data_IF_310417543149
#
_entry.id   IF_310417543149
#
_cell.length_a   1.000
_cell.length_b   1.000
_cell.length_c   1.000
_cell.angle_alpha   90.00
_cell.angle_beta   90.00
_cell.angle_gamma   90.00
#
_symmetry.space_group_name_H-M   'P 1'
#
loop_
_entity.id
_entity.type
_entity.pdbx_description
1 polymer ?
#
# COMPACT_ATOMS: atom_id res chain seq x y z
N UNK A 1 -7.68 6.59 -27.66
CA UNK A 1 -8.00 6.57 -25.86
C UNK A 1 -8.81 5.22 -26.37
N UNK A 2 -8.36 4.05 -25.24
CA UNK A 2 -9.18 3.37 -25.44
C UNK A 2 -9.17 2.30 -24.09
N UNK A 3 -8.99 1.66 -23.38
CA UNK A 3 -9.55 0.77 -22.40
C UNK A 3 -8.30 0.13 -21.90
N UNK A 4 -7.91 1.24 -20.54
CA UNK A 4 -6.54 0.75 -20.14
C UNK A 4 -5.29 2.24 -20.29
N UNK A 5 -5.92 3.04 -21.12
CA UNK A 5 -5.23 4.27 -21.05
C UNK A 5 -5.50 4.58 -20.69
N UNK A 6 -4.21 5.34 -20.13
CA UNK A 6 -3.80 6.54 -18.37
C UNK A 6 -3.70 8.24 -18.76
N UNK A 7 -4.45 8.68 -17.67
CA UNK A 7 -4.70 9.94 -18.56
C UNK A 7 -4.58 10.86 -17.10
N UNK A 8 -3.37 12.03 -17.18
CA UNK A 8 -3.56 13.10 -16.38
C UNK A 8 -4.31 14.21 -16.12
N UNK A 9 -4.89 14.66 -14.65
CA UNK A 9 -6.03 16.35 -15.28
C UNK A 9 -5.43 16.89 -15.36
N UNK A 10 -5.52 18.06 -16.29
CA UNK A 10 -4.66 19.10 -16.31
C UNK A 10 -4.35 20.07 -15.27
N UNK A 11 -5.44 20.13 -14.75
CA UNK A 11 -5.29 20.83 -13.49
C UNK A 11 -4.67 20.93 -12.15
N UNK A 12 -4.68 18.92 -11.80
CA UNK A 12 -4.02 18.56 -11.06
C UNK A 12 -3.16 17.12 -11.71
N UNK A 13 -1.69 17.55 -11.50
CA UNK A 13 -0.60 16.67 -11.94
C UNK A 13 -0.84 15.40 -11.34
N UNK A 14 -1.53 15.53 -10.18
CA UNK A 14 -1.44 13.98 -9.29
C UNK A 14 -2.68 13.08 -9.73
N UNK A 15 -3.80 13.78 -10.29
CA UNK A 15 -5.21 13.29 -10.36
C UNK A 15 -4.57 12.06 -11.79
N UNK A 16 -4.45 11.39 -11.51
CA UNK A 16 -4.83 10.07 -12.49
C UNK A 16 -5.43 9.17 -12.74
N UNK A 17 -6.14 8.96 -13.71
CA UNK A 17 -7.31 8.35 -14.01
C UNK A 17 -6.91 6.93 -15.26
N UNK A 18 -7.44 6.31 -14.94
CA UNK A 18 -7.47 4.88 -15.93
C UNK A 18 -8.42 5.25 -16.75
N UNK A 19 -8.47 4.62 -18.69
CA UNK A 19 -10.29 4.92 -18.98
C UNK A 19 -9.97 3.24 -18.68
N UNK A 20 -11.82 3.22 -18.25
CA UNK A 20 -12.00 1.98 -18.17
C UNK A 20 -12.98 1.44 -19.29
N UNK A 21 -13.49 2.07 -20.14
CA UNK A 21 -14.75 1.83 -21.24
C UNK A 21 -14.85 3.06 -22.02
N UNK A 22 -14.81 3.15 -23.33
CA UNK A 22 -15.38 4.06 -24.38
C UNK A 22 -16.52 3.89 -25.12
N UNK A 23 -17.77 3.72 -24.65
CA UNK A 23 -18.89 3.38 -25.81
C UNK A 23 -19.94 4.61 -26.06
N UNK A 24 -20.37 5.00 -27.14
CA UNK A 24 -21.72 6.09 -27.37
C UNK A 24 -20.92 7.15 -27.24
N UNK A 25 -19.87 7.49 -27.73
CA UNK A 25 -18.85 8.73 -27.81
C UNK A 25 -19.31 9.63 -25.90
N UNK A 26 -19.25 8.28 -24.89
CA UNK A 26 -18.63 8.55 -23.25
C UNK A 26 -17.75 7.76 -22.93
N UNK A 27 -17.02 8.28 -21.94
CA UNK A 27 -15.69 7.56 -21.60
C UNK A 27 -15.91 7.46 -20.48
N UNK A 28 -15.86 6.52 -19.76
CA UNK A 28 -15.98 5.91 -18.29
C UNK A 28 -14.83 5.91 -17.86
N UNK A 29 -14.55 6.46 -16.84
CA UNK A 29 -13.28 6.02 -16.06
C UNK A 29 -13.03 5.87 -14.50
N UNK A 30 -12.27 5.51 -13.75
CA UNK A 30 -11.77 5.60 -12.27
C UNK A 30 -10.48 6.31 -12.17
N UNK A 31 -10.43 6.36 -10.91
CA UNK A 31 -8.77 7.26 -10.43
C UNK A 31 -7.88 6.06 -10.84
N UNK A 32 -6.77 6.04 -11.20
CA UNK A 32 -5.73 4.94 -11.16
C UNK A 32 -5.52 4.37 -9.74
N UNK A 33 -5.66 3.30 -9.37
CA UNK A 33 -5.74 2.42 -7.85
C UNK A 33 -7.26 1.97 -7.64
N UNK A 34 -7.98 2.31 -8.21
CA UNK A 34 -9.88 2.07 -8.31
C UNK A 34 -10.42 2.89 -7.23
N UNK A 35 -11.56 3.26 -7.20
CA UNK A 35 -12.52 3.85 -6.76
C UNK A 35 -13.71 4.11 -7.74
N UNK A 36 -14.54 5.32 -7.17
CA UNK A 36 -16.01 5.25 -8.82
C UNK A 36 -15.71 5.54 -9.52
N UNK A 37 -16.94 4.64 -10.61
CA UNK A 37 -16.63 4.94 -11.91
C UNK A 37 -17.46 6.06 -12.39
N UNK A 38 -16.52 7.16 -12.79
CA UNK A 38 -17.18 8.22 -13.43
C UNK A 38 -17.41 8.11 -14.83
N UNK A 39 -18.57 8.74 -15.54
CA UNK A 39 -18.62 8.92 -16.72
C UNK A 39 -18.98 10.40 -17.58
N UNK A 40 -18.26 10.74 -18.60
CA UNK A 40 -18.31 12.12 -18.92
C UNK A 40 -18.80 12.18 -20.50
N UNK A 41 -18.79 12.55 -21.80
CA UNK A 41 -18.98 13.14 -22.69
C UNK A 41 -17.30 13.23 -23.09
N UNK A 42 -17.03 12.21 -24.35
CA UNK A 42 -15.36 12.80 -24.78
C UNK A 42 -14.75 13.97 -24.88
N UNK A 43 -15.35 14.79 -25.34
CA UNK A 43 -15.25 16.02 -25.35
C UNK A 43 -15.38 17.14 -23.94
N UNK A 44 -15.49 16.57 -23.21
CA UNK A 44 -15.28 16.85 -22.20
C UNK A 44 -14.36 16.47 -20.62
N UNK A 45 -13.88 15.08 -21.43
CA UNK A 45 -12.65 14.55 -20.99
C UNK A 45 -11.57 15.10 -21.31
N UNK A 46 -11.45 14.88 -22.39
CA UNK A 46 -10.44 15.58 -23.15
C UNK A 46 -9.63 17.27 -23.58
N UNK A 47 -10.78 17.81 -22.33
CA UNK A 47 -10.89 18.87 -22.33
C UNK A 47 -10.26 19.16 -20.97
N UNK A 48 -10.77 18.08 -19.91
CA UNK A 48 -10.47 18.03 -18.51
C UNK A 48 -8.66 17.64 -18.07
N UNK A 49 -8.50 16.60 -19.41
CA UNK A 49 -7.52 15.63 -18.95
C UNK A 49 -6.83 15.40 -20.56
N UNK A 50 -5.11 14.78 -20.08
CA UNK A 50 -4.83 14.76 -21.13
C UNK A 50 -3.64 13.10 -20.84
N UNK A 51 -3.43 12.40 -22.00
CA UNK A 51 -2.45 11.04 -22.04
C UNK A 51 -1.22 11.52 -21.19
N UNK A 52 -1.25 10.24 -20.35
CA UNK A 52 0.31 10.18 -19.46
C UNK A 52 1.28 10.12 -20.37
N UNK A 53 2.59 10.78 -19.85
CA UNK A 53 4.07 10.93 -20.63
C UNK A 53 4.56 10.63 -20.21
N UNK A 54 5.74 10.01 -20.65
CA UNK A 54 6.72 9.20 -20.06
C UNK A 54 7.44 10.05 -18.46
N UNK A 55 7.47 11.09 -19.02
CA UNK A 55 7.83 12.24 -17.36
C UNK A 55 6.82 11.88 -16.50
N UNK A 56 5.45 12.02 -16.74
CA UNK A 56 4.37 11.92 -15.98
C UNK A 56 4.66 10.84 -15.13
N UNK A 57 5.01 9.71 -15.99
CA UNK A 57 4.90 8.29 -15.48
C UNK A 57 6.06 7.93 -14.73
N UNK A 58 7.28 8.80 -14.62
CA UNK A 58 8.81 8.72 -13.86
C UNK A 58 8.03 9.56 -12.66
N UNK A 59 7.73 10.59 -13.11
CA UNK A 59 7.13 11.49 -11.68
C UNK A 59 6.41 10.94 -10.71
N UNK A 60 5.38 10.00 -11.31
CA UNK A 60 4.42 9.57 -10.56
C UNK A 60 4.91 7.90 -9.64
N UNK A 61 6.24 7.67 -10.46
CA UNK A 61 6.75 6.48 -9.45
C UNK A 61 7.74 7.42 -8.98
N UNK A 62 8.05 8.63 -8.96
CA UNK A 62 8.94 8.89 -7.45
C UNK A 62 8.28 8.66 -6.04
N UNK A 63 8.48 8.13 -5.17
CA UNK A 63 7.94 7.74 -4.25
C UNK A 63 8.56 9.28 -3.28
N UNK A 64 8.11 9.99 -2.08
CA UNK A 64 8.30 10.81 -1.28
C UNK A 64 8.42 9.80 0.23
N UNK A 65 9.28 10.41 1.02
CA UNK A 65 9.23 9.97 1.84
C UNK A 65 8.09 10.74 2.89
N UNK A 66 6.96 10.11 3.27
CA UNK A 66 6.43 10.51 4.20
C UNK A 66 5.75 10.10 5.52
N UNK A 67 4.15 10.41 6.12
CA UNK A 67 3.59 9.55 7.23
C UNK A 67 2.58 9.45 6.63
N UNK A 68 1.87 7.83 7.31
CA UNK A 68 0.78 7.16 6.94
C UNK A 68 0.28 6.95 8.75
N UNK A 69 -1.00 6.89 8.78
CA UNK A 69 -1.60 6.67 9.75
C UNK A 69 -3.13 5.28 8.88
N UNK A 70 -2.84 4.27 9.94
CA UNK A 70 -3.80 3.31 9.39
C UNK A 70 -5.38 3.44 10.47
N UNK A 71 -6.10 2.58 10.08
CA UNK A 71 -7.34 3.04 10.74
C UNK A 71 -7.89 1.24 12.09
N UNK A 72 -6.92 0.86 11.93
CA UNK A 72 -6.27 -0.39 12.81
C UNK A 72 -5.22 -0.32 13.81
N UNK A 73 -4.46 0.89 13.88
CA UNK A 73 -3.58 1.24 14.36
C UNK A 73 -3.93 1.43 15.73
N UNK A 74 -4.32 1.37 16.93
CA UNK A 74 -4.77 1.78 18.31
C UNK A 74 -4.31 2.97 18.78
N UNK A 75 -2.99 3.69 18.24
CA UNK A 75 -3.04 5.05 18.62
C UNK A 75 -2.90 5.82 16.89
N UNK A 76 -3.37 6.54 16.65
CA UNK A 76 -3.55 7.24 15.15
C UNK A 76 -2.10 7.81 14.90
N UNK A 77 -0.97 7.69 15.52
CA UNK A 77 0.39 8.62 15.11
C UNK A 77 0.93 7.61 14.19
N UNK A 78 1.20 8.77 13.14
CA UNK A 78 2.10 8.35 12.41
C UNK A 78 3.04 7.60 12.12
N UNK A 79 3.29 6.71 11.23
CA UNK A 79 4.37 5.33 10.82
C UNK A 79 4.99 6.22 9.69
N UNK A 80 6.73 6.76 9.43
CA UNK A 80 7.52 6.84 8.43
C UNK A 80 7.11 5.96 7.43
N UNK A 81 6.79 6.27 6.13
CA UNK A 81 6.76 5.52 4.95
C UNK A 81 7.17 6.20 3.12
N UNK A 82 7.07 5.22 2.53
CA UNK A 82 7.46 5.91 1.02
C UNK A 82 5.81 5.94 0.45
N UNK A 83 5.48 7.11 0.22
CA UNK A 83 4.30 7.56 -0.80
C UNK A 83 4.32 6.89 -1.96
N UNK A 84 4.03 5.92 -2.57
CA UNK A 84 4.40 5.10 -3.99
C UNK A 84 3.43 6.37 -4.80
N UNK A 85 2.19 6.91 -4.40
CA UNK A 85 1.35 7.88 -5.42
C UNK A 85 0.28 6.71 -5.70
N UNK A 86 0.34 4.96 -5.52
CA UNK A 86 -0.10 4.25 -6.03
C UNK A 86 -1.55 4.42 -4.83
N UNK A 87 -2.75 4.09 -5.18
CA UNK A 87 -3.81 3.91 -4.25
C UNK A 87 -4.53 2.58 -4.58
N UNK A 88 -5.22 2.49 -3.72
CA UNK A 88 -6.40 0.83 -3.57
C UNK A 88 -7.85 1.57 -2.94
N UNK A 89 -8.19 1.59 -3.51
CA UNK A 89 -9.80 2.08 -3.64
C UNK A 89 -10.02 3.87 -3.19
N UNK A 90 -8.39 4.11 -3.50
CA UNK A 90 -8.50 5.71 -2.81
C UNK A 90 -7.99 5.45 -1.52
N UNK A 91 -7.78 5.01 -1.57
CA UNK A 91 -6.49 5.08 0.01
C UNK A 91 -4.99 4.58 -0.32
N UNK A 92 -4.14 5.10 0.62
CA UNK A 92 -2.59 5.48 0.39
C UNK A 92 -2.28 3.32 0.10
N UNK A 93 -1.22 3.30 -1.06
CA UNK A 93 -0.59 2.08 -0.96
C UNK A 93 1.01 2.27 -0.29
N UNK A 94 1.11 2.80 0.95
CA UNK A 94 2.56 2.74 1.20
C UNK A 94 3.75 1.76 1.13
N UNK A 95 4.58 2.01 1.01
CA UNK A 95 5.92 0.85 0.87
C UNK A 95 6.63 1.60 2.52
N UNK A 96 7.10 0.85 3.26
CA UNK A 96 7.71 0.75 4.27
C UNK A 96 9.00 0.32 4.11
N UNK A 97 10.06 0.82 4.83
CA UNK A 97 11.16 0.68 5.39
C UNK A 97 11.67 -0.83 6.69
N UNK A 98 12.17 -1.69 6.24
CA UNK A 98 12.47 -2.66 7.63
C UNK A 98 11.81 -2.12 8.41
N UNK A 99 13.06 -1.46 9.41
CA UNK A 99 13.72 -0.75 10.52
C UNK A 99 12.35 0.11 11.05
N UNK A 100 11.61 0.61 10.54
CA UNK A 100 10.38 1.85 10.14
C UNK A 100 9.23 0.63 10.77
N UNK A 101 9.24 -0.85 9.82
CA UNK A 101 8.04 -1.59 10.10
C UNK A 101 8.42 -1.99 11.97
N UNK A 102 9.41 -2.65 12.26
CA UNK A 102 10.16 -3.46 12.85
C UNK A 102 9.86 -2.57 14.56
N UNK A 103 9.93 -0.92 14.18
CA UNK A 103 9.60 -0.10 15.42
C UNK A 103 8.37 -0.20 15.21
N UNK A 104 6.91 0.21 14.33
CA UNK A 104 5.83 0.45 14.43
C UNK A 104 5.27 -0.52 15.09
N UNK A 105 5.22 -2.07 14.75
CA UNK A 105 5.12 -3.29 15.29
C UNK A 105 5.72 -3.36 16.48
N UNK A 106 6.84 -3.05 17.33
CA UNK A 106 7.24 -3.30 18.79
C UNK A 106 6.52 -1.84 19.29
N UNK A 107 5.89 -0.95 18.90
CA UNK A 107 5.04 -0.08 19.66
C UNK A 107 3.54 -0.40 19.17
N UNK A 108 3.05 -1.92 18.88
CA UNK A 108 1.85 -2.26 18.94
C UNK A 108 0.95 -1.28 17.77
N UNK A 109 1.78 -0.52 16.81
CA UNK A 109 0.93 0.10 15.95
C UNK A 109 0.83 -0.67 14.60
N UNK A 110 1.20 -2.06 14.51
CA UNK A 110 0.95 -2.95 13.34
C UNK A 110 0.73 -4.08 14.14
N UNK A 111 -0.43 -4.47 13.95
CA UNK A 111 -0.80 -5.66 14.93
C UNK A 111 -0.37 -6.83 14.18
N UNK A 112 -0.12 -8.25 14.87
CA UNK A 112 0.01 -9.36 14.05
C UNK A 112 0.85 -9.42 13.32
N UNK A 113 1.71 -8.94 12.55
CA UNK A 113 2.36 -9.10 11.91
C UNK A 113 4.07 -8.69 12.62
N UNK A 114 4.87 -10.02 11.31
CA UNK A 114 5.94 -10.90 12.21
C UNK A 114 7.10 -10.66 10.99
N UNK A 115 8.06 -10.39 11.46
CA UNK A 115 9.09 -10.59 10.08
C UNK A 115 9.89 -11.90 10.11
N UNK A 116 10.16 -12.03 9.22
CA UNK A 116 10.94 -13.46 8.99
C UNK A 116 11.81 -13.61 8.36
N UNK A 117 12.89 -13.04 8.97
CA UNK A 117 14.48 -12.88 8.41
C UNK A 117 14.94 -14.15 7.18
N UNK A 118 14.62 -15.30 7.30
CA UNK A 118 14.93 -16.43 6.18
C UNK A 118 14.66 -15.86 4.98
N UNK A 119 13.25 -15.80 4.75
CA UNK A 119 12.46 -15.32 3.37
C UNK A 119 13.07 -13.97 3.13
N UNK A 120 13.07 -13.03 4.07
CA UNK A 120 13.15 -11.38 3.67
C UNK A 120 11.49 -11.04 3.30
N UNK A 121 10.27 -11.49 4.35
CA UNK A 121 9.15 -11.40 4.49
C UNK A 121 8.75 -10.49 5.95
N UNK A 122 7.72 -10.00 5.60
CA UNK A 122 6.46 -9.96 6.40
C UNK A 122 5.38 -10.93 6.37
N UNK A 123 5.16 -11.23 7.53
CA UNK A 123 3.82 -12.16 7.39
C UNK A 123 2.96 -11.72 8.83
N UNK A 124 1.36 -11.19 7.93
CA UNK A 124 0.47 -10.43 9.28
C UNK A 124 -0.82 -11.97 9.08
N UNK A 125 -0.89 -12.08 10.43
CA UNK A 125 -1.67 -13.21 10.77
C UNK A 125 -3.12 -12.26 10.65
N UNK A 126 -4.19 -13.15 10.08
CA UNK A 126 -5.60 -12.16 11.30
C UNK A 126 -6.30 -13.38 11.68
N UNK A 127 -7.42 -12.93 12.92
CA UNK A 127 -8.16 -13.85 13.49
C UNK A 127 -9.56 -13.20 13.33
N UNK A 128 -9.91 -12.38 12.60
CA UNK A 128 -11.00 -11.33 12.14
C UNK A 128 -11.35 -10.89 13.46
N UNK A 129 -10.69 -10.19 14.18
CA UNK A 129 -10.46 -9.54 15.75
C UNK A 129 -10.71 -10.34 16.82
N UNK A 130 -10.19 -11.80 16.83
CA UNK A 130 -10.15 -12.55 17.92
C UNK A 130 -8.78 -12.52 17.95
N UNK A 131 -8.14 -12.85 19.58
CA UNK A 131 -6.90 -13.15 19.55
C UNK A 131 -6.14 -14.23 19.20
N UNK A 132 -5.07 -14.15 18.71
CA UNK A 132 -4.09 -14.92 17.76
C UNK A 132 -3.42 -15.99 18.74
N UNK A 133 -4.09 -17.61 18.53
CA UNK A 133 -3.69 -18.68 18.91
C UNK A 133 -2.15 -18.72 19.32
N UNK A 134 -1.75 -19.37 20.39
CA UNK A 134 -0.66 -19.69 20.85
C UNK A 134 0.40 -20.95 19.66
N UNK A 135 1.18 -19.91 19.12
CA UNK A 135 2.16 -20.84 18.10
C UNK A 135 3.44 -20.86 18.29
N UNK A 136 4.33 -21.16 17.66
CA UNK A 136 6.15 -21.50 17.47
C UNK A 136 6.34 -20.66 16.24
N UNK A 137 6.61 -19.53 16.44
CA UNK A 137 7.09 -18.86 14.52
C UNK A 137 8.17 -19.25 14.21
N UNK A 138 9.37 -20.49 15.01
CA UNK A 138 10.49 -21.02 14.09
C UNK A 138 9.88 -22.35 13.48
N UNK A 139 8.49 -22.93 13.89
CA UNK A 139 7.87 -24.01 13.44
C UNK A 139 7.03 -23.46 11.90
N UNK A 140 6.11 -22.61 12.76
CA UNK A 140 5.16 -22.04 11.55
C UNK A 140 5.36 -21.12 10.13
N UNK A 141 6.48 -20.15 10.71
CA UNK A 141 7.10 -19.69 9.71
C UNK A 141 7.60 -20.08 7.74
N UNK A 142 8.65 -20.90 8.30
CA UNK A 142 8.84 -21.72 7.13
C UNK A 142 7.91 -22.22 6.37
N UNK A 143 6.58 -22.70 7.23
CA UNK A 143 5.79 -23.59 6.44
C UNK A 143 4.69 -22.40 5.85
N UNK A 144 4.36 -21.17 6.73
CA UNK A 144 3.47 -20.51 5.98
C UNK A 144 3.90 -19.75 4.98
N UNK A 145 5.42 -19.69 4.46
CA UNK A 145 6.26 -18.83 3.49
C UNK A 145 6.11 -20.07 2.29
N UNK A 146 5.53 -21.84 2.66
CA UNK A 146 6.19 -22.79 1.43
C UNK A 146 4.06 -22.77 0.99
N UNK A 147 3.72 -22.67 1.70
CA UNK A 147 2.19 -23.01 1.14
C UNK A 147 1.79 -21.95 1.16
N UNK A 148 1.69 -20.34 1.09
CA UNK A 148 1.50 -19.24 0.23
C UNK A 148 1.97 -18.67 -0.88
N UNK A 149 2.99 -19.50 -1.63
CA UNK A 149 3.35 -19.73 -2.80
C UNK A 149 2.27 -19.25 -3.56
N UNK A 150 1.25 -19.21 -3.76
CA UNK A 150 0.29 -18.92 -4.95
C UNK A 150 -0.91 -17.42 -4.43
N UNK A 151 -0.71 -16.70 -5.20
CA UNK A 151 -0.98 -15.10 -4.27
C UNK A 151 -2.98 -14.58 -4.34
N UNK A 152 -3.20 -14.14 -2.92
CA UNK A 152 -3.65 -13.45 -3.06
C UNK A 152 -4.11 -13.38 -1.52
N UNK A 153 -4.44 -14.79 -1.11
CA UNK A 153 -5.60 -14.63 0.17
C UNK A 153 -5.20 -16.08 0.65
N UNK A 154 -4.33 -16.29 1.85
CA UNK A 154 -4.36 -18.45 2.30
C UNK A 154 -5.05 -17.97 3.68
N UNK A 155 -6.36 -19.27 3.93
CA UNK A 155 -6.03 -19.42 5.24
C UNK A 155 -5.51 -21.00 5.48
N UNK A 156 -4.66 -20.38 6.42
CA UNK A 156 -3.92 -21.79 7.17
C UNK A 156 -4.27 -21.92 8.32
N UNK A 157 -4.35 -23.66 8.91
CA UNK A 157 -4.15 -23.97 10.31
C UNK A 157 -3.25 -23.49 11.21
N UNK A 158 -3.32 -22.59 12.44
CA UNK A 158 -1.80 -22.72 13.04
C UNK A 158 -2.39 -22.49 13.99
N UNK A 159 -1.80 -23.10 15.19
CA UNK A 159 -2.29 -23.31 16.54
C UNK A 159 -3.82 -23.86 17.45
N UNK A 160 -4.02 -24.63 15.80
CA UNK A 160 -5.72 -25.20 15.77
C UNK A 160 -6.55 -24.22 15.32
N UNK A 161 -6.26 -22.95 14.66
CA UNK A 161 -7.02 -21.87 14.26
C UNK A 161 -7.01 -21.61 12.83
N UNK A 162 -7.92 -21.67 12.35
CA UNK A 162 -7.83 -20.83 10.77
C UNK A 162 -7.74 -19.33 10.92
N UNK A 163 -6.89 -19.14 10.45
CA UNK A 163 -5.86 -18.09 10.33
C UNK A 163 -6.03 -17.49 8.85
N UNK A 164 -6.42 -16.14 8.47
CA UNK A 164 -6.05 -15.35 7.30
C UNK A 164 -4.71 -15.26 7.61
N UNK A 165 -3.70 -15.09 6.26
CA UNK A 165 -2.32 -14.98 6.21
C UNK A 165 -1.72 -14.20 4.86
N UNK A 166 -0.95 -13.30 5.22
CA UNK A 166 -0.64 -12.04 4.14
C UNK A 166 0.55 -12.38 4.38
N UNK A 167 1.48 -12.37 2.96
CA UNK A 167 3.28 -12.43 3.33
C UNK A 167 3.36 -11.07 1.89
N UNK A 168 4.50 -10.56 2.78
CA UNK A 168 5.07 -9.11 2.43
C UNK A 168 6.29 -9.42 2.35
N UNK A 169 6.68 -9.88 0.55
CA UNK A 169 8.31 -10.20 0.35
C UNK A 169 8.57 -8.47 0.36
N UNK A 170 10.04 -8.59 0.58
CA UNK A 170 11.15 -7.75 0.22
C UNK A 170 10.80 -7.51 -1.28
N UNK A 171 10.98 -5.60 -1.83
CA UNK A 171 10.84 -5.39 -2.63
C UNK A 171 11.93 -4.36 -3.11
N UNK A 172 12.82 -4.45 -4.03
CA UNK A 172 13.35 -3.15 -4.47
C UNK A 172 12.79 -1.95 -5.11
N UNK A 173 12.75 -0.51 -4.74
CA UNK A 173 11.68 0.57 -5.02
C UNK A 173 13.16 1.40 -5.24
N UNK A 174 12.66 1.72 -6.67
CA UNK A 174 13.97 2.57 -7.38
C UNK A 174 13.41 4.07 -6.75
N UNK A 175 14.56 4.83 -6.49
CA UNK A 175 14.41 6.12 -5.68
C UNK A 175 14.51 7.14 -7.26
N UNK A 176 13.91 8.80 -7.41
CA UNK A 176 14.08 9.80 -8.11
C UNK A 176 15.65 10.34 -8.64
N UNK A 177 16.57 9.59 -7.37
CA UNK A 177 18.08 10.27 -7.45
C UNK A 177 18.73 8.43 -8.18
N UNK A 178 17.91 7.95 -8.50
CA UNK A 178 18.58 6.68 -9.39
C UNK A 178 19.24 5.52 -8.29
N UNK A 179 18.88 6.00 -6.73
CA UNK A 179 19.10 5.03 -5.87
C UNK A 179 18.63 4.22 -6.05
N UNK A 180 18.28 2.80 -5.26
CA UNK A 180 17.17 1.63 -4.58
C UNK A 180 17.35 2.02 -3.24
N UNK A 181 15.97 1.32 -2.41
CA UNK A 181 15.93 1.06 -1.38
C UNK A 181 14.73 -0.52 -1.34
N UNK A 182 15.33 -0.72 -0.08
CA UNK A 182 14.52 -1.91 0.22
C UNK A 182 13.42 -1.88 1.18
N UNK A 183 12.35 -2.13 0.58
CA UNK A 183 10.84 -1.78 0.97
C UNK A 183 9.82 -3.08 1.01
N UNK A 184 8.71 -2.95 2.14
CA UNK A 184 7.71 -4.07 1.98
C UNK A 184 6.34 -3.17 2.09
N UNK A 185 5.68 -4.06 1.64
CA UNK A 185 3.95 -3.00 1.19
C UNK A 185 3.12 -3.64 2.43
N UNK A 186 3.56 -3.41 3.55
CA UNK A 186 2.49 -4.10 4.45
C UNK A 186 1.38 -3.78 4.43
N UNK A 187 0.09 -4.53 4.42
CA UNK A 187 -1.14 -4.10 4.03
C UNK A 187 -1.65 -3.11 2.73
N UNK A 188 -0.71 -3.07 1.88
CA UNK A 188 -1.24 -2.36 0.78
C UNK A 188 -1.97 -2.86 0.03
N UNK A 189 -2.74 -2.48 -0.54
CA UNK A 189 -4.57 -2.96 -0.98
C UNK A 189 -5.01 -3.64 -0.23
N UNK A 190 -5.07 -3.94 0.93
CA UNK A 190 -6.16 -4.28 2.07
C UNK A 190 -6.19 -3.36 3.18
N UNK A 191 -5.49 -2.91 3.37
CA UNK A 191 -5.38 -1.80 4.83
C UNK A 191 -5.88 -0.39 3.80
N UNK A 192 -6.82 0.65 4.78
CA UNK A 192 -6.83 1.92 4.35
C UNK A 192 -5.80 3.15 5.09
N UNK A 193 -4.62 3.53 3.96
CA UNK A 193 -4.16 4.42 4.73
C UNK A 193 -4.09 5.21 4.10
N UNK A 194 -4.03 6.49 5.35
CA UNK A 194 -4.52 7.87 5.00
C UNK A 194 -3.07 8.18 5.46
N UNK A 195 -2.84 9.38 4.67
CA UNK A 195 -1.31 10.51 4.45
C UNK A 195 -1.96 11.37 5.74
N UNK A 196 -0.46 11.19 6.67
CA UNK A 196 -0.74 12.28 7.55
C UNK A 196 0.79 13.46 7.72
N UNK A 197 0.16 14.48 8.34
CA UNK A 197 1.54 15.36 9.12
C UNK A 197 2.64 14.88 10.19
N UNK A 198 3.67 15.17 9.42
CA UNK A 198 4.98 14.68 10.24
C UNK A 198 4.48 15.05 12.05
N UNK A 199 4.50 14.17 12.67
CA UNK A 199 4.73 13.56 14.30
C UNK A 199 5.06 15.12 14.99
N UNK A 200 5.09 15.81 15.72
CA UNK A 200 5.79 16.96 16.32
C UNK A 200 6.74 16.23 17.02
N UNK A 201 8.01 16.87 16.89
CA UNK A 201 9.25 16.61 17.80
C UNK A 201 8.98 16.25 18.79
N UNK A 202 9.61 15.38 19.79
CA UNK A 202 9.02 15.18 21.08
C UNK A 202 9.72 16.66 21.76
N UNK A 203 9.08 17.14 22.36
CA UNK A 203 9.95 18.31 23.24
C UNK A 203 10.55 18.10 24.28
N UNK A 204 11.78 18.53 24.04
CA UNK A 204 13.02 17.92 24.80
C UNK A 204 12.58 17.64 26.18
N UNK A 205 12.99 16.72 26.57
CA UNK A 205 12.84 17.05 28.46
C UNK A 205 13.47 17.70 28.92
N UNK A 206 13.04 19.14 29.55
CA UNK A 206 13.74 20.12 30.47
C UNK A 206 14.27 19.82 31.25
N UNK A 207 15.93 20.46 31.25
CA UNK A 207 17.24 20.02 32.61
C UNK A 207 16.56 19.82 33.41
#
# INVERSE_FOLDING_TARGET
MKKGDIYIRRNDPDGVVSVAEVVGGQVRYAPEGGGFVHIAPMAKFEGDFRPQTDKDRARLRTAEKGWVAGDWAEDESPIPAWLTKELWNGFAMPAFEKDDLIEAIAKGKILDTFHYAAADVFITLSNCGEPLPAFDPDAEFPRIVEAAADPMFSELEIGGVNLQVDIWPGRNMALADGSSVRVYDVGAGYWTWSREEAPEPAASPAP
#
